data_IF_742508372872
#
_entry.id   IF_742508372872
#
_cell.length_a   1.000
_cell.length_b   1.000
_cell.length_c   1.000
_cell.angle_alpha   90.00
_cell.angle_beta   90.00
_cell.angle_gamma   90.00
#
_symmetry.space_group_name_H-M   'P 1'
#
loop_
_entity.id
_entity.type
_entity.pdbx_description
1 polymer ?
#
# COMPACT_ATOMS: atom_id res chain seq x y z
N UNK A 1 13.10 -20.80 23.12
CA UNK A 1 12.75 -20.85 21.69
C UNK A 1 11.22 -19.90 21.08
N UNK A 2 11.07 -18.81 22.13
CA UNK A 2 10.19 -18.35 21.85
C UNK A 2 10.23 -16.46 21.34
N UNK A 3 11.57 -16.25 21.50
CA UNK A 3 11.82 -14.87 21.17
C UNK A 3 12.28 -14.76 20.08
N UNK A 4 12.47 -15.69 18.98
CA UNK A 4 13.21 -15.36 18.10
C UNK A 4 12.38 -14.70 17.03
N UNK A 5 11.14 -14.53 16.84
CA UNK A 5 10.16 -13.57 15.96
C UNK A 5 10.17 -12.55 15.28
N UNK A 6 11.26 -12.63 14.04
CA UNK A 6 11.51 -11.67 13.43
C UNK A 6 10.12 -10.86 12.60
N UNK A 7 9.79 -9.87 12.67
CA UNK A 7 8.83 -9.00 12.06
C UNK A 7 9.35 -8.22 10.71
N UNK A 8 8.21 -8.31 9.67
CA UNK A 8 8.44 -7.26 8.70
C UNK A 8 7.23 -6.65 7.96
N UNK A 9 7.02 -5.03 8.45
CA UNK A 9 5.91 -4.58 7.85
C UNK A 9 6.34 -3.57 6.67
N UNK A 10 5.06 -3.71 6.14
CA UNK A 10 4.63 -2.76 4.57
C UNK A 10 3.42 -1.77 5.71
N UNK A 11 3.83 -0.82 5.14
CA UNK A 11 2.69 0.55 5.44
C UNK A 11 2.62 1.14 4.01
N UNK A 12 1.52 0.44 3.24
CA UNK A 12 1.04 1.46 1.58
C UNK A 12 0.34 2.33 2.04
N UNK A 13 0.30 3.33 1.20
CA UNK A 13 -1.01 4.76 1.47
C UNK A 13 -2.43 3.97 1.96
N UNK A 14 -3.23 3.05 0.76
CA UNK A 14 -4.21 2.32 1.28
C UNK A 14 -4.34 1.31 2.21
N UNK A 15 -3.02 0.36 2.01
CA UNK A 15 -3.15 -1.13 2.87
C UNK A 15 -1.83 -0.88 3.87
N UNK A 16 -1.80 -2.20 4.45
CA UNK A 16 -0.64 -2.27 5.21
C UNK A 16 -0.38 -3.93 5.47
N UNK A 17 0.47 -4.83 5.70
CA UNK A 17 0.85 -6.14 5.35
C UNK A 17 2.15 -6.00 6.41
N UNK A 18 1.72 -7.38 7.39
CA UNK A 18 2.74 -7.54 8.23
C UNK A 18 3.26 -8.82 8.04
N UNK A 19 4.41 -9.79 7.93
CA UNK A 19 4.90 -11.00 7.61
C UNK A 19 5.75 -11.25 9.38
N UNK A 20 5.73 -12.29 9.91
CA UNK A 20 6.93 -12.99 10.25
C UNK A 20 7.73 -14.28 10.00
N UNK A 21 9.12 -14.18 10.46
CA UNK A 21 10.31 -15.25 9.95
C UNK A 21 10.62 -15.60 10.80
N UNK A 22 10.48 -17.45 11.33
CA UNK A 22 10.68 -17.79 12.59
C UNK A 22 11.67 -19.29 11.66
N UNK A 23 12.49 -19.92 12.00
CA UNK A 23 13.66 -20.85 11.82
C UNK A 23 13.72 -21.43 10.22
N UNK A 24 13.63 -19.97 9.74
CA UNK A 24 13.92 -19.89 7.91
C UNK A 24 12.48 -20.00 7.58
N UNK A 25 11.20 -19.82 7.84
CA UNK A 25 9.91 -20.09 7.63
C UNK A 25 9.93 -18.52 7.49
N UNK A 26 9.46 -17.90 6.69
CA UNK A 26 8.39 -16.60 6.49
C UNK A 26 6.95 -16.72 6.45
N UNK A 27 6.25 -16.34 7.10
CA UNK A 27 4.33 -16.30 6.66
C UNK A 27 4.21 -15.09 6.84
N UNK A 28 3.00 -14.59 6.13
CA UNK A 28 1.93 -13.65 5.71
C UNK A 28 1.51 -13.74 7.19
N UNK A 29 0.79 -12.80 7.91
CA UNK A 29 -0.29 -13.23 9.16
C UNK A 29 -1.21 -12.53 8.62
N UNK A 30 -2.30 -12.79 8.72
CA UNK A 30 -3.91 -12.53 8.77
C UNK A 30 -4.30 -11.44 9.79
N UNK A 31 -5.11 -10.93 9.60
CA UNK A 31 -5.28 -10.11 10.83
C UNK A 31 -7.08 -10.73 11.60
N UNK A 32 -7.46 -10.03 12.22
CA UNK A 32 -8.45 -10.85 13.21
C UNK A 32 -10.16 -11.02 11.95
N UNK A 33 -9.98 -10.45 11.24
CA UNK A 33 -10.74 -10.89 9.74
C UNK A 33 -10.44 -11.77 8.93
N UNK A 34 -8.99 -12.30 9.07
CA UNK A 34 -8.44 -13.05 7.91
C UNK A 34 -7.80 -12.71 6.92
N UNK A 35 -7.70 -11.74 6.51
CA UNK A 35 -7.57 -10.77 5.06
C UNK A 35 -5.72 -10.71 5.78
N UNK A 36 -5.17 -11.16 4.70
CA UNK A 36 -3.50 -11.31 4.98
C UNK A 36 -3.41 -9.24 4.48
N UNK A 37 -4.16 -8.28 4.76
CA UNK A 37 -3.77 -7.07 3.96
C UNK A 37 -4.46 -6.21 5.17
N UNK A 38 -4.45 -5.28 5.41
CA UNK A 38 -5.20 -4.55 6.44
C UNK A 38 -5.69 -2.94 5.79
N UNK A 39 -6.40 -2.49 5.93
CA UNK A 39 -6.50 -1.16 4.93
C UNK A 39 -5.59 -0.68 6.06
N UNK A 40 -5.28 0.62 5.33
CA UNK A 40 -4.29 1.92 5.97
C UNK A 40 -5.45 2.93 6.58
N UNK A 41 -6.55 3.01 7.16
CA UNK A 41 -7.30 4.19 7.56
C UNK A 41 -7.69 3.72 9.08
N UNK A 42 -7.89 4.99 9.62
CA UNK A 42 -8.43 5.08 11.14
C UNK A 42 -9.88 5.62 10.55
N UNK A 43 -10.74 4.76 11.74
CA UNK A 43 -12.11 6.12 11.95
C UNK A 43 -12.25 6.08 13.37
N UNK A 44 -12.69 7.78 13.35
CA UNK A 44 -13.07 8.23 14.87
C UNK A 44 -14.62 8.11 15.31
N UNK A 45 -14.79 7.63 16.30
CA UNK A 45 -16.43 7.58 16.76
C UNK A 45 -16.35 8.18 18.53
N UNK A 46 -17.27 8.43 18.72
CA UNK A 46 -17.38 8.48 20.07
C UNK A 46 -16.42 7.82 21.40
N UNK A 47 -16.77 6.21 21.25
CA UNK A 47 -15.99 5.23 21.92
C UNK A 47 -15.27 5.12 21.50
N UNK A 48 -14.55 4.89 20.51
CA UNK A 48 -13.43 4.01 19.80
C UNK A 48 -13.05 4.77 18.72
N UNK A 49 -11.74 4.44 18.49
CA UNK A 49 -10.61 4.40 17.44
C UNK A 49 -10.57 2.46 16.32
N UNK A 50 -11.27 2.83 15.32
CA UNK A 50 -11.26 1.44 14.81
C UNK A 50 -10.12 1.74 13.85
N UNK A 51 -9.08 0.67 13.17
CA UNK A 51 -8.52 0.52 12.22
C UNK A 51 -8.48 -0.44 11.43
N UNK A 52 -8.29 -0.31 10.02
CA UNK A 52 -8.13 -1.35 9.09
C UNK A 52 -9.60 -1.39 8.72
N UNK A 53 -10.20 -2.72 8.68
CA UNK A 53 -11.56 -3.35 8.02
C UNK A 53 -12.59 -2.92 9.02
N UNK A 54 -12.75 -2.38 10.30
CA UNK A 54 -14.02 -2.36 10.70
C UNK A 54 -14.08 0.00 10.55
N UNK A 55 -12.95 0.37 10.11
CA UNK A 55 -13.19 1.89 9.65
C UNK A 55 -13.55 1.71 7.89
N UNK A 56 -12.98 0.68 7.17
CA UNK A 56 -13.36 0.75 6.10
C UNK A 56 -14.83 0.29 5.72
N UNK A 57 -15.42 -0.34 7.01
CA UNK A 57 -17.01 -0.97 6.65
C UNK A 57 -17.66 0.35 6.77
N UNK A 58 -17.41 1.30 7.95
CA UNK A 58 -17.95 2.35 9.16
C UNK A 58 -18.03 3.71 7.63
N UNK A 59 -17.20 3.29 6.58
CA UNK A 59 -16.42 4.47 6.16
C UNK A 59 -17.85 5.58 5.16
N UNK A 60 -18.52 4.68 4.76
CA UNK A 60 -19.95 5.80 3.70
C UNK A 60 -20.88 6.33 5.17
N UNK A 61 -20.69 5.70 5.84
CA UNK A 61 -21.80 6.55 7.43
C UNK A 61 -20.88 7.47 8.09
N UNK A 62 -19.25 7.04 8.24
CA UNK A 62 -18.77 8.36 8.83
C UNK A 62 -17.74 9.02 8.11
N UNK A 63 -17.88 9.03 7.22
CA UNK A 63 -16.85 9.40 5.70
C UNK A 63 -15.87 10.85 6.80
N UNK A 64 -16.63 11.78 7.16
CA UNK A 64 -15.94 12.95 7.97
C UNK A 64 -14.92 12.62 8.46
N UNK A 65 -14.90 11.57 9.90
CA UNK A 65 -14.55 10.94 11.08
C UNK A 65 -13.62 10.28 10.53
N UNK A 66 -13.29 9.66 9.21
CA UNK A 66 -12.38 8.56 9.09
C UNK A 66 -11.41 8.97 7.78
N UNK A 67 -9.95 8.91 8.38
CA UNK A 67 -8.99 9.22 7.83
C UNK A 67 -8.50 7.90 6.92
N UNK A 68 -7.93 8.45 5.73
CA UNK A 68 -7.06 7.71 4.71
C UNK A 68 -5.76 8.35 4.56
N UNK A 69 -4.89 7.38 4.00
CA UNK A 69 -3.95 7.84 2.78
C UNK A 69 -2.94 8.83 4.16
N UNK A 70 -2.82 8.52 4.90
CA UNK A 70 -1.87 9.76 6.09
C UNK A 70 -0.63 9.19 5.59
N UNK A 71 -0.06 8.15 4.97
CA UNK A 71 1.33 8.37 4.66
C UNK A 71 1.49 9.14 3.42
N UNK A 72 0.78 10.00 2.67
CA UNK A 72 0.77 10.65 1.64
C UNK A 72 1.23 11.85 1.68
N UNK A 73 0.72 12.63 3.07
CA UNK A 73 1.00 13.54 3.87
C UNK A 73 1.94 13.80 4.80
N UNK A 74 2.28 12.81 5.29
CA UNK A 74 3.32 12.55 6.31
C UNK A 74 4.75 13.62 6.04
N UNK A 75 5.26 14.37 7.15
CA UNK A 75 6.41 14.89 6.58
C UNK A 75 6.07 16.71 5.96
N UNK A 76 5.07 16.62 4.93
CA UNK A 76 4.54 17.62 4.32
C UNK A 76 4.46 19.04 4.79
N UNK A 77 4.48 19.92 4.08
CA UNK A 77 3.73 20.99 4.97
C UNK A 77 2.12 21.73 4.23
N UNK A 78 1.42 21.87 4.64
CA UNK A 78 0.31 21.76 4.35
C UNK A 78 0.10 22.84 3.07
N UNK A 79 0.50 23.81 2.48
CA UNK A 79 0.46 24.34 1.20
C UNK A 79 1.16 23.33 0.36
N UNK A 80 1.84 21.86 0.47
CA UNK A 80 2.37 21.24 -0.35
C UNK A 80 1.00 20.78 -1.70
N UNK A 81 1.48 20.48 -2.85
CA UNK A 81 0.67 20.17 -3.85
C UNK A 81 -0.16 18.92 -3.53
N UNK A 82 0.69 17.72 -2.71
CA UNK A 82 -0.11 16.21 -2.81
C UNK A 82 -0.97 16.56 -1.60
N UNK A 83 -0.61 17.65 -0.46
CA UNK A 83 -1.55 17.69 0.60
C UNK A 83 -2.65 18.51 0.30
N UNK A 84 -2.96 19.30 -0.43
CA UNK A 84 -4.28 19.88 -1.34
C UNK A 84 -4.55 19.04 -1.95
N UNK A 85 -4.02 18.26 -2.80
CA UNK A 85 -4.89 17.01 -3.28
C UNK A 85 -5.64 16.65 -2.77
N UNK A 86 -5.04 15.84 -1.24
CA UNK A 86 -5.76 15.21 -0.89
C UNK A 86 -6.87 15.64 0.03
N UNK A 87 -6.63 16.84 0.48
CA UNK A 87 -7.77 17.48 0.88
C UNK A 87 -8.53 18.04 0.20
N UNK A 88 -8.64 18.07 -1.30
CA UNK A 88 -10.17 18.01 -2.55
C UNK A 88 -10.44 16.69 -2.64
N UNK A 89 -9.52 15.67 -2.29
CA UNK A 89 -10.31 14.13 -2.67
C UNK A 89 -10.70 13.42 -1.19
N UNK A 90 -10.35 14.00 -0.26
CA UNK A 90 -11.29 13.15 1.18
C UNK A 90 -12.27 14.34 1.55
N UNK A 91 -12.86 13.46 2.58
CA UNK A 91 -14.35 13.81 2.80
C UNK A 91 -13.77 14.26 4.33
N UNK A 92 -12.96 13.70 4.91
CA UNK A 92 -12.06 14.23 6.15
C UNK A 92 -11.24 15.58 6.28
N UNK A 93 -11.69 16.70 6.65
CA UNK A 93 -10.84 18.02 6.88
C UNK A 93 -9.50 18.15 7.73
N UNK A 94 -9.14 17.80 6.25
CA UNK A 94 -7.44 19.00 6.45
C UNK A 94 -7.52 20.07 6.72
N UNK A 95 -6.86 20.34 7.88
CA UNK A 95 -6.52 21.43 8.29
C UNK A 95 -5.10 22.12 8.38
N UNK A 96 -4.31 23.61 8.51
CA UNK A 96 -3.48 23.79 8.77
C UNK A 96 -3.38 24.20 9.92
N UNK A 97 -2.12 24.02 10.88
CA UNK A 97 -1.68 24.39 11.95
C UNK A 97 -0.47 24.17 12.06
N UNK A 98 0.29 25.79 12.20
CA UNK A 98 1.56 26.43 12.10
C UNK A 98 2.05 25.66 11.12
N UNK A 99 1.74 25.50 9.53
CA UNK A 99 2.28 25.47 8.57
C UNK A 99 2.33 23.60 7.99
N UNK A 100 1.48 22.49 8.78
CA UNK A 100 1.57 21.30 8.71
C UNK A 100 0.01 20.85 8.81
N UNK A 101 0.15 19.94 8.35
CA UNK A 101 -1.53 19.52 8.24
C UNK A 101 -1.88 18.51 9.39
N UNK A 102 -3.46 18.86 9.56
CA UNK A 102 -3.70 17.99 10.49
C UNK A 102 -5.35 17.62 9.73
N UNK A 103 -5.36 16.48 10.42
CA UNK A 103 -6.91 15.89 10.31
C UNK A 103 -7.66 16.75 11.18
N UNK A 104 -8.71 17.01 10.88
CA UNK A 104 -10.02 17.38 12.03
C UNK A 104 -10.82 16.65 12.01
N UNK A 105 -11.48 15.64 13.13
CA UNK A 105 -12.37 14.39 13.41
C UNK A 105 -13.21 15.34 14.52
N UNK A 106 -14.45 14.68 14.75
CA UNK A 106 -15.41 14.66 15.52
C UNK A 106 -15.19 13.11 16.57
N UNK A 107 -15.16 13.33 18.01
CA UNK A 107 -15.14 12.34 19.03
C UNK A 107 -15.66 12.81 20.62
N UNK A 108 -16.45 12.23 20.78
CA UNK A 108 -17.00 12.60 22.05
C UNK A 108 -17.82 14.43 22.36
N UNK A 109 -18.37 14.54 20.42
CA UNK A 109 -18.48 16.26 20.85
C UNK A 109 -17.67 17.05 20.41
N UNK A 110 -16.58 16.46 20.42
CA UNK A 110 -15.55 17.79 20.52
C UNK A 110 -14.83 17.29 19.18
N UNK A 111 -14.14 18.40 18.60
CA UNK A 111 -13.32 18.40 16.96
C UNK A 111 -11.62 18.12 17.90
N UNK A 112 -11.53 17.31 17.39
CA UNK A 112 -10.07 16.67 17.97
C UNK A 112 -8.92 16.77 16.69
N UNK A 113 -8.03 17.23 16.52
CA UNK A 113 -6.78 17.10 15.83
C UNK A 113 -6.01 16.12 15.86
N UNK A 114 -6.11 15.61 14.89
CA UNK A 114 -4.76 14.28 14.99
C UNK A 114 -3.80 14.50 13.91
N UNK A 115 -2.63 14.28 14.14
CA UNK A 115 -1.37 14.57 12.86
C UNK A 115 -1.18 13.02 12.39
N UNK A 116 -0.93 13.21 10.85
CA UNK A 116 -0.36 12.33 10.07
C UNK A 116 0.44 11.25 10.80
N UNK A 117 1.34 12.02 11.75
CA UNK A 117 2.36 10.64 12.54
C UNK A 117 0.93 9.74 13.45
N UNK A 118 0.52 10.29 13.92
CA UNK A 118 -0.81 9.58 15.15
C UNK A 118 -1.64 8.38 14.04
N UNK A 119 -2.23 8.97 13.28
CA UNK A 119 -2.68 7.77 12.32
C UNK A 119 -1.76 7.19 12.21
N UNK A 120 -0.82 7.23 11.70
CA UNK A 120 0.57 6.17 11.04
C UNK A 120 0.88 5.28 12.77
N UNK A 121 1.31 5.97 13.45
CA UNK A 121 1.03 5.03 14.88
C UNK A 121 0.09 4.12 15.28
N UNK A 122 -1.03 4.76 15.11
CA UNK A 122 -2.77 3.48 15.35
C UNK A 122 -2.21 2.45 14.02
N UNK A 123 -2.34 2.70 13.25
CA UNK A 123 -1.95 1.54 12.05
C UNK A 123 -0.91 0.42 12.34
N UNK A 124 0.91 1.49 13.13
CA UNK A 124 1.47 0.77 13.41
C UNK A 124 1.35 -0.24 14.31
N UNK A 125 0.30 0.12 15.55
CA UNK A 125 -0.23 -0.54 16.72
C UNK A 125 -1.14 -2.25 16.25
N UNK A 126 -1.93 -1.66 15.37
CA UNK A 126 -2.92 -2.37 14.74
C UNK A 126 -2.13 -3.82 13.75
N UNK A 127 -1.00 -3.66 13.53
CA UNK A 127 0.47 -4.19 12.75
C UNK A 127 0.74 -5.14 13.76
N UNK A 128 1.63 -4.71 15.21
CA UNK A 128 2.01 -5.14 16.03
C UNK A 128 0.63 -6.12 17.08
N UNK A 129 0.16 -5.59 17.48
CA UNK A 129 -1.18 -6.26 17.89
C UNK A 129 -1.69 -7.63 17.09
N UNK A 130 -1.55 -7.37 15.54
CA UNK A 130 -1.95 -8.58 14.76
C UNK A 130 -0.75 -9.87 14.48
N UNK A 131 0.53 -8.99 14.61
CA UNK A 131 1.57 -10.44 14.53
C UNK A 131 1.76 -10.66 16.11
N UNK A 132 1.68 -10.47 17.48
CA UNK A 132 1.84 -10.99 18.29
C UNK A 132 0.54 -11.61 18.74
N UNK A 133 -0.65 -11.54 18.40
CA UNK A 133 -1.72 -12.31 18.74
C UNK A 133 -1.86 -13.62 17.70
N UNK A 134 -0.96 -13.46 16.50
CA UNK A 134 -0.79 -15.05 15.89
C UNK A 134 -0.07 -15.36 16.49
N UNK A 135 1.34 -15.21 16.70
CA UNK A 135 2.00 -15.55 17.38
C UNK A 135 2.08 -16.04 18.79
N UNK A 136 1.64 -15.71 19.45
CA UNK A 136 1.74 -15.94 20.92
C UNK A 136 2.79 -15.37 21.73
N UNK A 137 3.30 -14.21 20.66
CA UNK A 137 4.74 -14.15 21.14
C UNK A 137 4.86 -11.95 21.65
N UNK A 138 5.58 -11.95 22.80
CA UNK A 138 5.44 -10.65 22.68
C UNK A 138 6.73 -9.96 21.77
N UNK A 139 7.60 -10.41 20.91
CA UNK A 139 8.06 -10.33 19.98
C UNK A 139 7.95 -9.04 19.58
N UNK A 140 8.64 -7.78 19.34
CA UNK A 140 8.66 -6.77 18.66
C UNK A 140 9.97 -6.06 17.98
N UNK A 141 10.57 -6.99 17.57
CA UNK A 141 11.86 -6.64 16.59
C UNK A 141 11.34 -7.10 14.95
N UNK A 142 11.27 -6.06 14.75
CA UNK A 142 10.82 -5.32 12.91
C UNK A 142 11.85 -4.88 12.07
N UNK A 143 11.69 -4.99 10.99
CA UNK A 143 12.22 -4.24 9.32
C UNK A 143 10.90 -3.91 9.55
N UNK A 144 10.86 -2.20 9.09
CA UNK A 144 10.06 -1.57 8.29
C UNK A 144 10.69 -1.12 6.99
N UNK A 145 9.57 -1.00 6.09
CA UNK A 145 10.04 -0.10 4.65
C UNK A 145 9.42 1.12 4.17
N UNK A 146 10.23 1.39 3.52
CA UNK A 146 9.80 3.08 3.07
C UNK A 146 10.08 3.04 1.14
N UNK A 147 9.64 4.07 0.80
CA UNK A 147 9.76 4.42 -0.38
C UNK A 147 10.94 5.08 -0.80
N UNK A 148 11.56 4.85 -1.87
CA UNK A 148 13.02 5.51 -2.07
C UNK A 148 12.88 6.77 -2.42
N UNK A 149 12.01 7.37 -2.58
CA UNK A 149 11.83 8.95 -2.57
C UNK A 149 11.45 9.45 -1.52
N UNK A 150 11.21 8.90 -0.16
CA UNK A 150 11.34 9.57 0.82
C UNK A 150 12.41 9.91 1.65
N UNK A 151 12.10 11.54 2.15
CA UNK A 151 13.53 11.70 2.46
C UNK A 151 14.01 11.78 3.91
N UNK A 152 14.84 12.02 4.40
CA UNK A 152 14.90 11.99 5.78
C UNK A 152 14.12 12.48 7.04
N UNK A 153 13.18 13.53 6.80
CA UNK A 153 12.51 13.86 7.56
C UNK A 153 10.67 13.16 7.38
N UNK A 154 10.53 12.24 6.37
CA UNK A 154 9.53 11.34 6.33
C UNK A 154 10.11 10.33 7.37
N UNK A 155 11.24 9.63 6.47
CA UNK A 155 11.37 8.14 7.57
C UNK A 155 11.90 8.35 8.99
N UNK A 156 12.37 9.63 9.66
CA UNK A 156 12.40 9.90 10.93
C UNK A 156 10.95 9.96 11.92
N UNK A 157 9.47 10.30 11.01
CA UNK A 157 8.39 10.69 11.38
C UNK A 157 7.82 9.03 11.49
N UNK A 158 8.32 8.19 10.28
CA UNK A 158 7.59 6.87 9.92
C UNK A 158 8.25 5.85 11.30
N UNK A 159 9.50 6.26 12.04
CA UNK A 159 10.30 5.62 12.89
C UNK A 159 9.81 6.00 13.97
N UNK A 160 9.73 7.52 14.27
CA UNK A 160 8.80 7.80 15.73
C UNK A 160 7.30 6.95 15.95
N UNK A 161 6.70 7.17 15.28
CA UNK A 161 5.38 6.86 14.53
C UNK A 161 5.38 4.92 15.10
N UNK A 162 6.32 4.26 14.72
CA UNK A 162 6.55 2.96 15.08
C UNK A 162 6.80 2.59 16.34
N UNK A 163 7.74 2.70 16.42
CA UNK A 163 8.91 3.41 18.31
C UNK A 163 7.96 3.48 18.98
N UNK A 164 6.73 4.62 18.97
CA UNK A 164 5.75 4.52 19.68
C UNK A 164 4.52 3.81 19.57
N UNK A 165 4.47 3.00 18.80
CA UNK A 165 3.46 2.14 18.45
C UNK A 165 4.23 0.71 19.49
N UNK A 166 5.21 0.76 19.74
CA UNK A 166 5.86 -0.46 20.76
C UNK A 166 6.87 -1.14 19.98
N UNK A 167 7.05 -1.30 18.46
CA UNK A 167 8.35 -1.86 17.61
C UNK A 167 9.21 -1.27 18.37
N UNK A 168 10.46 -2.09 18.14
CA UNK A 168 11.79 -2.46 18.09
C UNK A 168 12.63 -2.34 17.29
N UNK A 169 13.09 -1.35 16.47
CA UNK A 169 13.63 -1.19 14.93
C UNK A 169 14.62 -2.15 14.67
N UNK A 170 15.09 -2.48 13.85
CA UNK A 170 16.06 -3.33 13.81
C UNK A 170 16.47 -2.32 12.57
N UNK A 171 15.86 -2.71 11.32
CA UNK A 171 16.71 -1.70 9.89
C UNK A 171 14.90 -0.92 9.94
N UNK A 172 15.70 -0.21 8.55
CA UNK A 172 14.48 0.50 7.46
C UNK A 172 15.43 0.38 6.45
N UNK A 173 14.27 -0.20 5.47
CA UNK A 173 15.35 -0.66 4.22
C UNK A 173 13.87 -0.29 2.80
N UNK A 174 14.52 0.13 2.06
CA UNK A 174 13.84 0.45 0.32
C UNK A 174 12.58 -0.63 0.28
N UNK A 175 11.31 -0.02 0.23
CA UNK A 175 10.13 -1.15 -0.59
C UNK A 175 10.85 -1.81 -1.83
N UNK A 176 11.52 -1.32 -2.17
CA UNK A 176 11.96 -2.25 -3.60
C UNK A 176 12.91 -3.83 -3.59
N UNK A 177 14.07 -2.87 -2.31
CA UNK A 177 14.93 -3.59 -2.33
C UNK A 177 13.88 -5.00 -0.87
N UNK A 178 13.15 -4.72 -0.40
CA UNK A 178 12.48 -6.13 0.61
C UNK A 178 11.33 -6.47 -0.42
N UNK A 179 11.70 -6.46 -1.60
CA UNK A 179 10.92 -7.04 -2.96
C UNK A 179 11.76 -7.91 -3.27
N UNK A 180 12.75 -7.70 -3.70
CA UNK A 180 14.31 -8.30 -4.07
C UNK A 180 14.33 -9.58 -3.29
N UNK A 181 14.34 -8.66 -1.64
CA UNK A 181 15.03 -9.85 -0.95
C UNK A 181 14.32 -10.92 -0.59
N UNK A 182 12.35 -10.85 -0.93
CA UNK A 182 11.96 -12.03 -0.81
C UNK A 182 11.53 -12.74 -1.99
N UNK A 183 12.39 -13.08 -3.17
CA UNK A 183 12.68 -13.67 -3.86
C UNK A 183 14.24 -14.43 -3.96
N UNK A 184 15.09 -13.94 -3.07
CA UNK A 184 16.66 -14.16 -2.96
C UNK A 184 17.19 -14.23 -4.23
N UNK A 185 16.94 -12.65 -4.89
CA UNK A 185 17.82 -12.54 -5.30
C UNK A 185 18.94 -12.29 -5.35
N UNK A 186 20.12 -12.53 -6.49
CA UNK A 186 21.95 -12.80 -6.31
C UNK A 186 22.42 -12.89 -7.36
N UNK A 187 22.90 -11.63 -7.90
CA UNK A 187 24.16 -11.59 -9.38
C UNK A 187 23.29 -11.40 -10.92
N UNK A 188 22.04 -10.56 -10.08
CA UNK A 188 21.33 -9.90 -11.42
C UNK A 188 20.75 -8.58 -11.39
N UNK A 189 20.25 -8.40 -12.52
CA UNK A 189 19.53 -6.81 -12.67
C UNK A 189 18.18 -7.31 -12.95
N UNK A 190 17.51 -6.50 -11.55
CA UNK A 190 15.94 -6.63 -11.72
C UNK A 190 15.25 -5.30 -11.33
N UNK A 191 13.92 -5.34 -12.16
CA UNK A 191 13.10 -4.31 -12.27
C UNK A 191 11.66 -4.48 -11.31
N UNK A 192 11.81 -3.99 -10.21
CA UNK A 192 11.03 -3.93 -9.22
C UNK A 192 9.40 -2.81 -10.16
N UNK A 193 8.44 -3.54 -9.80
CA UNK A 193 7.67 -2.82 -11.12
C UNK A 193 6.45 -2.85 -9.63
N UNK A 194 5.94 -1.41 -9.55
CA UNK A 194 4.94 -1.18 -8.68
C UNK A 194 4.06 -0.18 -8.54
N UNK A 195 2.86 -0.83 -8.44
CA UNK A 195 1.28 -0.29 -9.04
C UNK A 195 0.76 -0.54 -7.78
N UNK A 196 0.75 0.59 -6.61
CA UNK A 196 -0.01 0.70 -5.18
C UNK A 196 -1.57 1.09 -5.35
N UNK A 197 -1.89 1.33 -4.49
CA UNK A 197 -3.24 1.84 -4.32
C UNK A 197 -3.55 3.52 -4.71
N UNK A 198 -2.52 4.11 -4.53
CA UNK A 198 -2.66 5.69 -4.68
C UNK A 198 -0.98 6.12 -5.57
N UNK A 199 -0.35 5.25 -5.68
CA UNK A 199 1.59 5.74 -6.32
C UNK A 199 1.63 4.88 -7.19
N UNK A 200 2.87 5.14 -8.00
CA UNK A 200 3.39 4.07 -8.95
C UNK A 200 4.70 4.27 -9.20
N UNK A 201 5.75 3.43 -9.11
CA UNK A 201 7.34 3.63 -8.98
C UNK A 201 7.91 1.93 -9.70
N UNK A 202 8.90 2.57 -10.27
CA UNK A 202 9.50 1.56 -11.00
C UNK A 202 11.08 1.73 -11.08
N UNK A 203 11.32 0.25 -9.85
CA UNK A 203 13.12 1.18 -9.74
C UNK A 203 13.90 0.24 -10.53
N UNK A 204 14.82 0.34 -10.88
CA UNK A 204 15.86 -1.08 -11.28
C UNK A 204 17.12 -0.80 -11.01
N UNK A 205 17.52 -2.50 -10.38
CA UNK A 205 17.97 -2.70 -9.18
C UNK A 205 19.18 -3.51 -9.42
N UNK A 206 20.27 -3.44 -9.04
CA UNK A 206 21.36 -4.68 -9.72
C UNK A 206 21.78 -5.14 -8.11
N UNK A 207 21.91 -6.33 -8.52
CA UNK A 207 22.14 -7.25 -7.02
C UNK A 207 23.07 -8.34 -7.22
N UNK A 208 24.74 -7.73 -6.82
CA UNK A 208 25.87 -8.14 -6.65
C UNK A 208 26.20 -8.56 -5.28
N UNK A 209 26.77 -9.82 -5.26
CA UNK A 209 27.23 -10.47 -3.80
C UNK A 209 26.28 -10.17 -3.01
N UNK A 210 25.20 -10.01 -3.00
CA UNK A 210 23.74 -9.60 -1.78
C UNK A 210 23.78 -7.89 -1.64
N UNK A 211 24.66 -7.57 -2.32
CA UNK A 211 24.72 -5.82 -1.89
C UNK A 211 23.60 -5.38 -3.16
N UNK A 212 22.60 -4.99 -2.71
CA UNK A 212 21.09 -4.28 -3.78
C UNK A 212 21.69 -2.85 -4.00
N UNK A 213 21.64 -2.52 -5.24
CA UNK A 213 22.00 -1.04 -5.31
C UNK A 213 20.64 -0.54 -6.05
N UNK A 214 20.19 0.60 -5.68
CA UNK A 214 19.29 1.39 -6.70
C UNK A 214 20.07 2.11 -7.91
N UNK A 215 19.77 1.50 -9.41
CA UNK A 215 20.30 2.06 -9.89
C UNK A 215 19.58 3.41 -10.62
N UNK A 216 18.51 3.58 -10.50
CA UNK A 216 17.26 4.43 -11.08
C UNK A 216 15.91 4.12 -10.19
N UNK A 217 15.09 5.02 -10.20
CA UNK A 217 13.79 5.01 -9.80
C UNK A 217 12.62 6.19 -10.67
N UNK A 218 11.68 5.78 -11.17
CA UNK A 218 11.18 6.60 -11.79
C UNK A 218 9.20 6.50 -10.91
N UNK A 219 8.92 7.87 -10.10
CA UNK A 219 8.04 7.91 -9.42
C UNK A 219 6.85 8.68 -10.13
N UNK A 220 5.72 8.27 -10.02
CA UNK A 220 4.84 9.14 -10.20
C UNK A 220 3.29 8.90 -8.81
N UNK A 221 3.68 9.61 -8.09
CA UNK A 221 2.78 10.29 -6.93
C UNK A 221 1.30 10.34 -7.44
N UNK A 222 0.55 10.54 -8.32
CA UNK A 222 -0.58 10.73 -8.89
C UNK A 222 -1.39 9.55 -9.73
N UNK A 223 -0.46 8.83 -9.59
CA UNK A 223 -0.96 7.28 -10.77
C UNK A 223 -1.22 6.11 -9.75
N UNK A 224 -2.09 5.04 -9.65
CA UNK A 224 -2.20 4.06 -8.75
C UNK A 224 -3.56 3.72 -8.65
N UNK A 225 -4.35 2.69 -8.35
CA UNK A 225 -5.20 1.47 -7.85
C UNK A 225 -6.65 2.51 -7.89
N UNK A 226 -6.40 4.23 -7.13
CA UNK A 226 -7.45 5.10 -7.43
C UNK A 226 -7.87 5.40 -8.70
N UNK A 227 -7.07 5.26 -9.84
CA UNK A 227 -6.76 6.21 -11.06
C UNK A 227 -7.91 5.29 -11.34
N UNK A 228 -7.55 3.94 -11.72
CA UNK A 228 -8.54 2.69 -12.23
C UNK A 228 -10.27 2.79 -11.35
N UNK A 229 -10.27 2.91 -10.20
CA UNK A 229 -11.32 3.13 -9.68
C UNK A 229 -11.99 4.29 -10.09
N UNK A 230 -11.87 5.65 -10.06
CA UNK A 230 -12.47 6.94 -10.95
C UNK A 230 -12.75 6.21 -12.05
N UNK A 231 -12.41 5.38 -13.32
CA UNK A 231 -12.96 5.44 -13.89
C UNK A 231 -13.83 4.60 -14.14
N UNK A 232 -14.17 3.41 -13.19
CA UNK A 232 -15.40 2.83 -13.14
C UNK A 232 -16.24 3.33 -12.62
N UNK A 233 -15.68 4.25 -11.64
CA UNK A 233 -16.86 5.25 -11.09
C UNK A 233 -17.66 6.43 -12.29
N UNK A 234 -16.89 6.68 -12.62
CA UNK A 234 -17.50 7.58 -13.67
C UNK A 234 -18.23 6.54 -14.97
N UNK A 235 -18.24 5.28 -15.40
CA UNK A 235 -18.87 4.24 -16.01
C UNK A 235 -19.61 3.96 -15.39
N UNK A 236 -19.74 4.13 -14.06
CA UNK A 236 -21.27 3.23 -13.27
C UNK A 236 -22.09 4.47 -13.22
N UNK A 237 -21.36 5.82 -13.58
CA UNK A 237 -21.95 7.13 -12.80
C UNK A 237 -22.94 7.39 -14.07
N UNK A 238 -22.53 7.29 -15.25
CA UNK A 238 -22.97 7.80 -16.30
C UNK A 238 -23.90 6.48 -16.86
N UNK A 239 -23.98 5.24 -16.35
CA UNK A 239 -24.94 4.62 -16.52
C UNK A 239 -25.72 4.94 -16.15
N UNK A 240 -26.15 5.10 -14.90
CA UNK A 240 -26.74 5.61 -13.17
C UNK A 240 -27.65 7.31 -14.36
N UNK A 241 -27.25 7.70 -14.49
CA UNK A 241 -27.47 8.89 -15.11
C UNK A 241 -27.92 9.15 -16.50
N UNK A 242 -27.68 7.90 -16.89
CA UNK A 242 -28.57 7.47 -18.35
C UNK A 242 -29.56 6.97 -18.33
N UNK A 243 -30.20 6.20 -16.88
CA UNK A 243 -31.39 5.39 -16.96
C UNK A 243 -31.97 6.48 -16.17
N UNK A 244 -31.55 6.92 -15.16
CA UNK A 244 -32.36 8.47 -14.51
C UNK A 244 -32.48 9.28 -14.02
N UNK A 245 -31.51 9.68 -15.30
CA UNK A 245 -31.61 11.66 -15.40
C UNK A 245 -30.92 12.23 -14.09
N UNK A 246 -30.68 11.74 -13.16
CA UNK A 246 -29.79 11.92 -11.93
C UNK A 246 -28.38 11.75 -11.83
N UNK A 247 -27.44 12.57 -11.67
CA UNK A 247 -25.96 12.46 -11.36
C UNK A 247 -25.54 12.41 -10.13
N UNK A 248 -25.34 11.01 -9.99
CA UNK A 248 -25.01 10.74 -8.03
C UNK A 248 -23.60 11.31 -7.88
N UNK A 249 -23.04 11.92 -8.48
CA UNK A 249 -21.84 12.47 -7.94
C UNK A 249 -21.94 14.04 -7.55
N UNK A 250 -23.15 14.50 -7.24
CA UNK A 250 -23.39 15.44 -6.94
C UNK A 250 -23.47 15.51 -5.36
N UNK A 251 -23.71 14.20 -4.76
CA UNK A 251 -24.20 13.90 -3.10
C UNK A 251 -22.97 13.38 -3.29
N UNK A 252 -22.04 13.45 -2.25
CA UNK A 252 -20.83 13.09 -1.57
C UNK A 252 -21.45 11.67 -0.90
N UNK A 253 -22.21 11.81 -0.56
CA UNK A 253 -22.66 10.15 -0.06
C UNK A 253 -22.91 8.93 -1.04
N UNK A 254 -23.84 9.88 -2.12
CA UNK A 254 -23.88 8.51 -3.02
C UNK A 254 -22.61 8.13 -4.05
N UNK A 255 -21.76 9.10 -3.98
CA UNK A 255 -20.38 9.42 -4.46
C UNK A 255 -19.26 8.42 -3.89
N UNK A 256 -19.62 8.23 -2.41
CA UNK A 256 -18.37 7.44 -1.59
C UNK A 256 -19.41 5.53 -1.86
N UNK A 257 -20.68 5.49 -1.84
CA UNK A 257 -21.32 4.23 -1.67
C UNK A 257 -21.11 3.78 -2.87
N UNK A 258 -20.86 4.54 -4.49
CA UNK A 258 -20.67 4.13 -5.92
C UNK A 258 -18.92 3.63 -5.79
N UNK A 259 -18.39 4.82 -5.42
CA UNK A 259 -16.58 4.68 -5.34
C UNK A 259 -16.34 3.33 -4.76
N UNK A 260 -16.83 2.98 -3.55
CA UNK A 260 -16.49 1.69 -2.64
C UNK A 260 -17.03 0.82 -3.47
N UNK A 261 -18.45 0.68 -4.42
CA UNK A 261 -18.62 -0.48 -5.37
C UNK A 261 -17.92 -0.81 -6.41
N UNK A 262 -17.32 0.24 -6.94
CA UNK A 262 -16.71 0.41 -8.51
C UNK A 262 -15.09 0.25 -7.73
N UNK A 263 -14.34 0.31 -6.48
CA UNK A 263 -13.28 -0.39 -6.08
C UNK A 263 -13.68 -2.06 -6.38
N UNK A 264 -14.58 -2.28 -6.09
CA UNK A 264 -15.09 -3.67 -5.35
C UNK A 264 -15.37 -4.88 -6.98
N UNK A 265 -15.73 -4.06 -8.04
CA UNK A 265 -15.66 -4.39 -9.03
C UNK A 265 -14.65 -4.32 -9.94
N UNK A 266 -13.34 -3.58 -9.73
CA UNK A 266 -12.51 -3.51 -10.15
C UNK A 266 -11.11 -4.82 -9.61
N UNK A 267 -11.83 -5.38 -8.44
CA UNK A 267 -10.60 -6.16 -8.18
C UNK A 267 -11.85 -7.84 -8.28
N UNK A 268 -13.12 -7.73 -8.90
CA UNK A 268 -13.54 -8.80 -9.39
C UNK A 268 -13.04 -8.73 -10.74
N UNK A 269 -13.04 -7.99 -11.57
CA UNK A 269 -12.55 -7.86 -13.23
C UNK A 269 -11.22 -8.19 -13.31
N UNK A 270 -10.32 -8.18 -11.90
CA UNK A 270 -8.66 -8.63 -11.71
C UNK A 270 -8.80 -10.50 -12.14
N UNK A 271 -9.95 -11.28 -12.15
CA UNK A 271 -10.46 -12.43 -12.11
C UNK A 271 -11.58 -13.10 -12.99
N UNK A 272 -12.25 -12.22 -13.16
CA UNK A 272 -13.65 -11.97 -14.11
C UNK A 272 -13.91 -11.49 -15.21
N UNK A 273 -14.65 -11.53 -15.62
CA UNK A 273 -14.79 -11.22 -17.11
C UNK A 273 -15.53 -9.82 -17.29
N UNK A 274 -16.46 -9.90 -16.22
CA UNK A 274 -17.55 -9.06 -15.98
C UNK A 274 -17.91 -8.70 -14.58
N UNK A 275 -17.88 -7.72 -13.51
CA UNK A 275 -18.76 -7.24 -12.39
C UNK A 275 -20.02 -6.76 -12.77
N UNK A 276 -20.74 -7.56 -11.71
CA UNK A 276 -21.63 -6.31 -11.07
C UNK A 276 -21.66 -5.34 -10.41
N UNK A 277 -22.61 -4.51 -10.23
CA UNK A 277 -22.62 -3.47 -9.13
C UNK A 277 -23.74 -3.29 -8.52
N UNK A 278 -24.38 -3.47 -7.59
CA UNK A 278 -25.52 -3.46 -6.98
C UNK A 278 -25.24 -2.46 -5.51
N UNK A 279 -25.99 -1.10 -5.77
CA UNK A 279 -26.24 -0.28 -4.75
C UNK A 279 -27.14 0.49 -4.19
N UNK A 280 -27.55 -0.32 -3.15
CA UNK A 280 -28.59 0.03 -2.72
C UNK A 280 -28.96 1.77 -2.43
N UNK A 281 -30.13 2.46 -2.54
CA UNK A 281 -30.62 4.07 -2.20
C UNK A 281 -29.52 4.37 -2.67
N UNK A 282 -28.77 4.42 -4.19
CA UNK A 282 -27.97 5.47 -4.45
C UNK A 282 -27.94 6.77 -3.79
N UNK A 283 -28.90 6.88 -5.04
CA UNK A 283 -29.07 8.52 -5.32
C UNK A 283 -30.90 8.78 -5.32
N UNK A 284 -31.22 9.42 -4.27
CA UNK A 284 -32.54 9.90 -4.24
C UNK A 284 -33.84 8.79 -3.98
N UNK A 285 -33.38 7.87 -3.10
CA UNK A 285 -33.96 6.23 -2.92
C UNK A 285 -33.65 5.68 -3.94
N UNK A 286 -33.31 5.71 -5.23
CA UNK A 286 -33.09 5.22 -6.57
C UNK A 286 -32.27 3.90 -6.09
N UNK A 287 -32.53 2.47 -6.40
CA UNK A 287 -30.91 1.69 -6.11
C UNK A 287 -30.51 1.68 -7.76
N UNK A 288 -29.52 1.29 -7.79
CA UNK A 288 -28.62 1.02 -8.87
C UNK A 288 -28.30 -0.47 -9.28
N UNK A 289 -28.26 -1.00 -10.21
CA UNK A 289 -28.07 -2.22 -11.01
C UNK A 289 -27.66 -2.10 -11.96
N UNK A 290 -25.91 -2.30 -12.03
CA UNK A 290 -25.11 -1.97 -13.16
C UNK A 290 -24.44 -3.65 -13.99
N UNK A 291 -23.73 -3.08 -14.72
CA UNK A 291 -22.54 -4.40 -14.96
C UNK A 291 -21.78 -3.96 -16.18
N UNK A 292 -20.63 -3.98 -15.32
CA UNK A 292 -19.41 -3.71 -16.35
C UNK A 292 -18.27 -4.90 -16.68
N UNK A 293 -18.42 -4.94 -18.00
CA UNK A 293 -17.34 -5.91 -18.81
C UNK A 293 -15.50 -5.88 -18.62
N UNK A 294 -14.81 -6.35 -18.31
CA UNK A 294 -12.98 -6.38 -18.56
C UNK A 294 -12.81 -5.51 -19.30
N UNK A 295 -13.40 -6.07 -21.01
CA UNK A 295 -12.69 -5.24 -21.80
C UNK A 295 -13.48 -3.63 -21.93
N UNK A 296 -14.54 -3.36 -21.35
CA UNK A 296 -15.17 -2.08 -21.34
C UNK A 296 -14.15 -1.70 -20.65
N UNK A 297 -13.97 -1.44 -19.07
CA UNK A 297 -13.17 -0.95 -18.23
C UNK A 297 -11.37 -0.87 -18.78
N UNK A 298 -10.61 -1.89 -19.75
CA UNK A 298 -9.48 -1.87 -19.94
C UNK A 298 -9.93 -0.91 -21.21
N UNK A 299 -10.78 -0.69 -21.97
CA UNK A 299 -10.50 0.31 -23.21
C UNK A 299 -10.52 1.38 -22.32
N UNK A 300 -11.17 1.59 -21.59
CA UNK A 300 -11.10 3.07 -20.67
C UNK A 300 -10.21 3.53 -20.12
N UNK A 301 -9.17 2.52 -19.56
CA UNK A 301 -7.94 2.83 -18.85
C UNK A 301 -7.15 2.72 -19.82
N UNK A 302 -7.33 2.89 -21.22
CA UNK A 302 -5.91 3.01 -22.21
C UNK A 302 -4.48 3.79 -22.00
N UNK A 303 -4.89 5.37 -21.30
CA UNK A 303 -4.30 6.37 -21.24
C UNK A 303 -3.51 5.89 -19.63
N UNK A 304 -4.33 5.29 -19.08
CA UNK A 304 -3.53 4.87 -17.60
C UNK A 304 -2.38 3.72 -17.81
N UNK A 305 -2.90 2.78 -19.40
CA UNK A 305 -1.36 2.00 -19.19
C UNK A 305 -1.11 2.38 -19.66
N UNK A 306 -0.78 3.43 -20.59
CA UNK A 306 0.30 4.18 -21.43
C UNK A 306 1.09 5.07 -20.30
N UNK A 307 0.31 5.38 -19.37
CA UNK A 307 1.47 6.30 -18.49
C UNK A 307 2.07 4.88 -17.73
N UNK A 308 1.68 4.31 -17.20
CA UNK A 308 1.87 3.30 -16.45
C UNK A 308 3.21 2.48 -16.97
N UNK A 309 3.37 2.35 -18.97
CA UNK A 309 4.43 1.51 -19.32
C UNK A 309 5.36 2.91 -19.23
N UNK A 310 5.21 4.45 -19.53
CA UNK A 310 6.11 4.59 -20.22
C UNK A 310 7.63 4.75 -18.51
N UNK A 311 7.02 4.62 -17.74
CA UNK A 311 7.95 5.07 -16.37
C UNK A 311 8.84 3.69 -16.48
N UNK A 312 8.78 2.95 -17.25
CA UNK A 312 9.90 2.36 -17.55
C UNK A 312 10.90 2.48 -18.50
N UNK A 313 10.16 2.81 -19.47
CA UNK A 313 11.12 3.43 -20.50
C UNK A 313 12.06 4.59 -20.18
N UNK A 314 11.50 5.41 -18.90
CA UNK A 314 12.20 6.56 -18.12
C UNK A 314 13.51 6.08 -17.06
N UNK A 315 12.97 4.66 -16.41
CA UNK A 315 13.76 4.44 -15.47
C UNK A 315 14.95 3.72 -16.39
N UNK A 316 15.00 2.68 -17.21
CA UNK A 316 16.05 2.12 -18.27
C UNK A 316 16.61 3.43 -18.75
N UNK A 317 15.88 4.48 -19.36
CA UNK A 317 16.91 5.46 -19.61
C UNK A 317 17.93 6.13 -18.65
N UNK A 318 17.50 6.32 -17.50
CA UNK A 318 17.62 7.06 -16.74
C UNK A 318 18.86 6.54 -16.03
N UNK A 319 18.65 4.91 -16.39
CA UNK A 319 19.99 4.36 -15.72
C UNK A 319 20.65 3.59 -16.50
N UNK A 320 20.74 4.13 -17.92
CA UNK A 320 21.48 3.86 -18.78
C UNK A 320 21.80 2.53 -18.99
N UNK A 321 20.59 1.36 -18.90
CA UNK A 321 20.16 -0.06 -19.10
C UNK A 321 19.76 -0.39 -19.91
N UNK A 322 20.08 -0.97 -21.21
CA UNK A 322 19.11 -1.83 -22.22
C UNK A 322 18.22 -2.82 -21.68
N UNK A 323 16.96 -2.66 -22.31
CA UNK A 323 16.16 -3.68 -21.93
C UNK A 323 16.20 -4.72 -21.71
N UNK A 324 16.87 -5.84 -22.45
CA UNK A 324 18.03 -7.26 -22.41
C UNK A 324 18.34 -7.26 -21.14
N UNK A 325 19.21 -6.02 -20.96
CA UNK A 325 20.22 -6.23 -19.93
C UNK A 325 19.21 -6.39 -18.14
N UNK A 326 17.82 -6.03 -18.43
CA UNK A 326 16.90 -6.65 -17.40
C UNK A 326 16.78 -8.28 -17.13
N UNK A 327 16.54 -8.80 -16.22
CA UNK A 327 16.85 -10.05 -16.09
C UNK A 327 15.45 -10.98 -15.80
N UNK A 328 14.95 -10.22 -14.26
CA UNK A 328 13.70 -10.58 -13.95
C UNK A 328 12.79 -8.44 -13.60
N UNK A 329 11.66 -9.36 -13.88
CA UNK A 329 10.60 -8.32 -13.24
C UNK A 329 9.44 -8.75 -12.09
N UNK A 330 9.70 -8.04 -10.35
CA UNK A 330 8.72 -8.38 -9.82
C UNK A 330 7.90 -7.17 -9.74
N UNK A 331 6.53 -7.72 -9.64
CA UNK A 331 5.24 -7.12 -9.45
C UNK A 331 5.23 -6.94 -8.44
N UNK A 332 4.85 -5.77 -7.77
CA UNK A 332 4.29 -5.22 -6.55
C UNK A 332 2.89 -4.74 -6.16
N UNK A 333 2.52 -4.88 -5.43
CA UNK A 333 1.10 -3.28 -5.14
C UNK A 333 -0.14 -4.09 -5.90
N UNK A 334 -1.03 -4.43 -5.11
CA UNK A 334 -2.45 -4.83 -5.24
C UNK A 334 -3.15 -4.81 -7.26
N UNK A 335 -2.70 -3.53 -7.49
CA UNK A 335 -3.11 -3.02 -9.01
C UNK A 335 -2.66 -3.55 -10.28
N UNK A 336 -1.01 -3.89 -9.47
CA UNK A 336 -0.59 -5.16 -10.44
C UNK A 336 -1.18 -6.62 -10.87
N UNK A 337 -2.46 -6.80 -10.25
CA UNK A 337 -3.61 -8.03 -10.20
C UNK A 337 -4.32 -7.46 -11.59
N UNK A 338 -4.11 -6.50 -12.38
CA UNK A 338 -4.98 -5.67 -13.49
C UNK A 338 -4.66 -6.76 -14.75
N UNK A 339 -5.26 -7.73 -15.01
CA UNK A 339 -5.05 -8.51 -16.41
C UNK A 339 -3.86 -8.05 -17.54
N UNK A 340 -4.31 -6.48 -17.68
CA UNK A 340 -3.73 -5.92 -19.09
C UNK A 340 -2.67 -5.70 -18.26
N UNK A 341 -2.10 -4.97 -17.05
CA UNK A 341 -0.82 -4.58 -16.84
C UNK A 341 -0.17 -5.40 -16.98
N UNK A 342 -0.87 -6.50 -16.33
CA UNK A 342 0.43 -8.29 -16.62
C UNK A 342 0.73 -8.55 -18.05
N UNK A 343 -0.12 -8.19 -18.80
CA UNK A 343 -0.35 -8.62 -20.55
C UNK A 343 0.67 -7.50 -20.84
N UNK A 344 0.51 -6.17 -20.40
CA UNK A 344 1.87 -5.48 -21.27
C UNK A 344 2.60 -5.39 -20.45
N UNK A 345 2.87 -5.87 -19.49
CA UNK A 345 4.53 -6.25 -18.88
C UNK A 345 5.63 -7.20 -19.61
N UNK A 346 4.27 -8.49 -19.63
CA UNK A 346 4.95 -9.56 -20.21
C UNK A 346 5.50 -9.30 -21.71
N UNK A 347 4.62 -8.37 -22.62
CA UNK A 347 5.03 -8.31 -24.13
C UNK A 347 5.83 -7.38 -23.86
N UNK A 348 6.00 -6.54 -22.78
CA UNK A 348 7.24 -5.72 -22.76
C UNK A 348 8.61 -6.55 -22.61
N UNK A 349 8.75 -6.94 -21.62
CA UNK A 349 9.95 -8.20 -21.36
C UNK A 349 9.96 -9.50 -22.01
N UNK A 350 9.59 -9.56 -23.20
CA UNK A 350 9.73 -10.66 -24.35
C UNK A 350 10.80 -12.12 -23.86
N UNK A 351 10.40 -12.76 -23.13
CA UNK A 351 11.41 -14.30 -22.20
C UNK A 351 12.13 -13.60 -21.27
N UNK A 352 11.98 -12.44 -20.43
CA UNK A 352 12.28 -12.63 -19.05
C UNK A 352 11.07 -13.38 -17.96
N UNK A 353 11.85 -13.49 -17.05
CA UNK A 353 11.24 -13.77 -15.55
C UNK A 353 10.29 -12.88 -15.26
N UNK A 354 9.39 -12.89 -15.09
CA UNK A 354 8.13 -12.23 -14.47
C UNK A 354 7.55 -12.57 -12.83
N UNK A 355 8.14 -12.70 -11.72
CA UNK A 355 7.94 -12.84 -10.52
C UNK A 355 6.55 -12.83 -10.07
N UNK A 356 6.28 -13.98 -9.56
CA UNK A 356 4.86 -14.32 -9.56
C UNK A 356 4.61 -15.16 -8.01
N UNK A 357 5.43 -15.77 -7.58
CA UNK A 357 5.39 -16.95 -6.72
C UNK A 357 4.55 -16.14 -5.20
N UNK A 358 5.11 -15.08 -5.27
CA UNK A 358 4.80 -14.02 -4.11
C UNK A 358 3.42 -13.57 -4.70
N UNK A 359 2.50 -13.49 -3.79
CA UNK A 359 1.27 -12.11 -3.95
C UNK A 359 1.90 -10.59 -3.85
N UNK A 360 1.48 -9.70 -5.39
CA UNK A 360 1.82 -8.53 -4.96
C UNK A 360 2.03 -7.55 -3.63
N UNK A 361 0.63 -7.69 -2.86
CA UNK A 361 0.56 -7.08 -1.57
C UNK A 361 1.28 -7.55 -0.62
N UNK A 362 2.10 -8.60 -0.87
CA UNK A 362 2.45 -8.90 0.17
C UNK A 362 3.91 -9.42 0.09
N UNK A 363 4.50 -9.31 -1.18
CA UNK A 363 6.31 -9.31 -1.43
C UNK A 363 6.82 -8.60 -0.29
N UNK A 364 6.69 -7.05 -0.06
CA UNK A 364 7.34 -6.09 0.60
C UNK A 364 7.27 -6.46 1.99
N UNK A 365 6.37 -6.68 3.01
CA UNK A 365 6.23 -6.92 3.90
C UNK A 365 7.36 -8.48 4.21
N UNK A 366 6.97 -9.43 3.28
CA UNK A 366 7.64 -10.80 3.20
C UNK A 366 8.82 -10.50 3.71
N UNK A 367 9.66 -9.29 2.06
CA UNK A 367 11.19 -9.45 2.14
C UNK A 367 12.03 -8.52 2.97
N UNK A 368 10.87 -7.92 3.96
CA UNK A 368 11.27 -7.18 5.15
C UNK A 368 11.38 -8.33 6.50
N UNK A 369 10.88 -9.18 6.37
CA UNK A 369 10.21 -10.42 7.64
C UNK A 369 11.94 -11.18 7.40
N UNK A 370 12.06 -11.23 6.04
CA UNK A 370 13.12 -12.63 5.71
C UNK A 370 14.46 -10.96 6.25
N UNK A 371 14.55 -10.05 5.88
CA UNK A 371 15.53 -9.25 6.32
C UNK A 371 15.81 -8.91 7.30
N UNK A 372 14.67 -9.12 8.42
CA UNK A 372 14.68 -8.93 9.85
C UNK A 372 15.10 -10.22 10.83
N UNK A 373 14.71 -11.81 10.24
CA UNK A 373 15.72 -12.72 10.30
C UNK A 373 16.66 -13.16 10.44
N UNK A 374 17.74 -12.61 9.41
CA UNK A 374 18.78 -12.57 9.16
C UNK A 374 19.40 -11.23 10.38
N UNK A 375 19.02 -10.40 10.37
CA UNK A 375 19.68 -9.61 11.48
C UNK A 375 19.32 -10.17 13.16
N UNK A 376 18.51 -11.01 13.32
CA UNK A 376 18.44 -11.48 14.81
C UNK A 376 19.41 -12.89 14.59
N UNK A 377 19.69 -13.47 13.20
CA UNK A 377 20.10 -14.43 13.54
C UNK A 377 21.48 -13.94 13.40
N UNK A 378 22.51 -13.02 13.15
CA UNK A 378 23.37 -12.80 13.09
C UNK A 378 23.88 -11.89 14.59
N UNK A 379 23.08 -11.82 15.48
CA UNK A 379 23.04 -11.00 16.50
C UNK A 379 23.33 -12.37 17.52
N UNK A 380 22.81 -13.64 17.30
CA UNK A 380 22.85 -14.71 18.01
C UNK A 380 23.99 -15.67 18.08
N UNK A 381 24.52 -15.37 16.57
CA UNK A 381 25.88 -15.72 16.01
C UNK A 381 27.15 -14.88 16.57
N UNK A 382 26.51 -13.78 17.16
CA UNK A 382 27.56 -12.55 17.61
C UNK A 382 28.08 -12.94 19.17
N UNK A 383 27.07 -12.70 19.73
CA UNK A 383 26.80 -13.45 21.07
C UNK A 383 27.23 -14.82 21.73
N UNK A 384 27.06 -15.44 20.85
CA UNK A 384 27.57 -16.78 20.88
C UNK A 384 28.93 -16.96 21.14
N UNK A 385 29.86 -15.98 19.92
CA UNK A 385 31.25 -15.96 19.85
C UNK A 385 31.74 -15.07 21.01
N UNK A 386 31.14 -14.05 21.86
CA UNK A 386 31.22 -13.55 22.79
C UNK A 386 31.57 -14.44 23.88
N UNK A 387 30.93 -14.96 24.37
CA UNK A 387 30.64 -16.34 25.11
C UNK A 387 31.77 -17.19 25.33
N UNK A 388 31.81 -17.66 23.64
CA UNK A 388 33.44 -18.38 23.91
C UNK A 388 34.34 -17.73 23.77
N UNK A 389 34.44 -16.59 24.13
CA UNK A 389 35.85 -15.85 24.32
C UNK A 389 35.92 -15.43 25.46
N UNK A 390 35.42 -15.34 26.46
CA UNK A 390 34.89 -14.86 28.10
C UNK A 390 35.19 -16.70 28.73
N UNK A 391 34.86 -17.72 28.47
CA UNK A 391 35.42 -18.69 29.08
C UNK A 391 36.58 -19.64 28.40
#
# INVERSE_FOLDING_TARGET
>A
MADYLAIGVHLGATTSCVAVSADGNTTIIANDAGDRVTPAMVAFSDTEKNVGLPAKQGLIRNARNTILRAKRVLGKSYSDSVVQEEAAALQCKLIDKDGLPYYEVESNERNIQVSPKEVINMIYKKMLETAQSHCGSSSNHVVLTVPVNFQEKEVSLLREAAEEAGFHILRIINEPVAAALAYGMYNTTVLVYRLGGASHDVTLLSVINGMYKVLATEYDGALGGRNFDEVLLDLLANDFKRQWKIDPLTNKRSKTKLQTSAEQCKNILSTLESANCSVDSLCEGIDFQGQVSRAKFESSCSSLFQRCLGSIEKVLSSANVPKDEVDKVILVGGATRTPKIQQLLKNYFVGKEICRRISPDEVVAYGAAVQASILMGRKEADMITEIETMS
#
